data_IF_221771354722
#
_entry.id   IF_221771354722
#
_cell.length_a   1.000
_cell.length_b   1.000
_cell.length_c   1.000
_cell.angle_alpha   90.00
_cell.angle_beta   90.00
_cell.angle_gamma   90.00
#
_symmetry.space_group_name_H-M   'P 1'
#
loop_
_entity.id
_entity.type
_entity.pdbx_description
1 polymer ?
#
# COMPACT_ATOMS: atom_id res chain seq x y z
N UNK A 1 5.86 17.40 6.49
CA UNK A 1 5.01 15.91 5.68
C UNK A 1 3.61 16.32 5.39
N UNK A 2 2.67 16.61 6.62
CA UNK A 2 1.28 16.41 6.01
C UNK A 2 0.93 17.38 5.07
N UNK A 3 1.86 18.67 5.09
CA UNK A 3 1.41 19.76 3.47
C UNK A 3 2.19 19.05 2.26
N UNK A 4 2.67 18.17 2.28
CA UNK A 4 3.42 17.49 0.82
C UNK A 4 2.34 16.26 0.66
N UNK A 5 1.95 15.51 1.75
CA UNK A 5 1.06 14.74 1.39
C UNK A 5 -0.25 14.49 0.75
N UNK A 6 -0.67 15.96 1.23
CA UNK A 6 -2.29 16.99 0.91
C UNK A 6 -2.25 17.52 -0.38
N UNK A 7 -0.27 17.86 -0.92
CA UNK A 7 -0.40 18.55 -2.23
C UNK A 7 -0.47 19.96 -2.35
N UNK A 8 -0.15 20.60 -1.08
CA UNK A 8 -0.57 21.85 -0.33
C UNK A 8 0.47 22.92 -1.07
N UNK A 9 1.17 23.13 -2.09
CA UNK A 9 2.16 23.66 -2.85
C UNK A 9 2.12 25.24 -2.05
N UNK A 10 1.27 25.69 -1.86
CA UNK A 10 1.43 27.39 -1.07
C UNK A 10 1.86 26.87 -0.09
N UNK A 11 1.02 26.11 0.69
CA UNK A 11 1.83 26.02 2.41
C UNK A 11 3.28 25.60 2.65
N UNK A 12 3.40 24.63 1.39
CA UNK A 12 4.99 24.19 1.15
C UNK A 12 5.88 25.50 1.05
N UNK A 13 5.31 26.06 -0.08
CA UNK A 13 6.42 27.43 -0.06
C UNK A 13 6.78 28.22 1.70
N UNK A 14 5.07 28.73 1.89
CA UNK A 14 5.32 29.21 3.37
C UNK A 14 6.33 28.27 4.04
N UNK A 15 6.27 27.32 4.49
CA UNK A 15 6.87 26.48 5.49
C UNK A 15 8.74 26.29 4.93
N UNK A 16 9.15 26.05 3.76
CA UNK A 16 10.00 26.21 2.97
C UNK A 16 10.92 27.29 3.23
N UNK A 17 9.78 28.43 3.29
CA UNK A 17 10.92 30.12 3.38
C UNK A 17 10.69 30.29 4.82
N UNK A 18 10.05 29.42 5.84
CA UNK A 18 10.55 29.96 7.22
C UNK A 18 11.45 28.32 7.52
N UNK A 19 12.51 28.13 6.92
CA UNK A 19 13.53 26.91 7.02
C UNK A 19 13.34 25.96 8.07
N UNK A 20 11.55 25.32 7.32
CA UNK A 20 11.13 24.14 7.70
C UNK A 20 12.22 22.99 7.10
N UNK A 21 12.30 21.74 7.96
CA UNK A 21 13.52 20.77 7.33
C UNK A 21 13.16 19.84 6.61
N UNK A 22 13.53 20.08 5.38
CA UNK A 22 13.01 19.58 4.15
C UNK A 22 13.22 18.27 4.32
N UNK A 23 14.19 17.69 5.08
CA UNK A 23 14.40 15.82 4.92
C UNK A 23 13.84 15.58 6.41
N UNK A 24 12.89 16.06 7.03
CA UNK A 24 12.36 15.61 8.13
C UNK A 24 12.15 14.69 8.03
N UNK A 25 12.12 13.52 8.65
CA UNK A 25 11.55 11.81 8.44
C UNK A 25 10.92 11.15 9.60
N UNK A 26 9.56 10.44 9.21
CA UNK A 26 9.26 9.76 10.56
C UNK A 26 9.96 8.72 11.34
N UNK A 27 9.45 8.04 11.99
CA UNK A 27 10.60 6.75 13.05
C UNK A 27 10.92 5.54 11.79
N UNK A 28 10.16 5.43 11.00
CA UNK A 28 9.88 4.34 9.57
C UNK A 28 10.79 5.14 8.15
N UNK A 29 11.77 6.29 8.46
CA UNK A 29 12.49 7.31 7.45
C UNK A 29 11.20 7.83 6.38
N UNK A 30 10.30 7.71 6.54
CA UNK A 30 9.43 8.70 5.29
C UNK A 30 9.46 9.86 5.25
N UNK A 31 9.94 10.62 4.36
CA UNK A 31 10.22 12.12 3.72
C UNK A 31 9.27 12.95 3.36
N UNK A 32 9.38 14.23 3.38
CA UNK A 32 8.20 15.08 2.62
C UNK A 32 8.04 14.37 1.07
N UNK A 33 9.58 14.54 0.64
CA UNK A 33 9.46 14.11 -0.75
C UNK A 33 9.15 13.27 -0.89
N UNK A 34 9.11 11.92 -0.14
CA UNK A 34 8.45 10.43 -0.30
C UNK A 34 6.91 10.48 -0.27
N UNK A 35 6.49 11.21 0.21
CA UNK A 35 4.89 11.70 0.38
C UNK A 35 4.50 12.36 -0.69
N UNK A 36 5.26 13.43 -1.28
CA UNK A 36 4.59 14.18 -1.99
C UNK A 36 4.69 13.04 -3.70
N UNK A 37 5.68 12.25 -3.75
CA UNK A 37 5.78 11.26 -4.76
C UNK A 37 4.92 10.28 -4.64
N UNK A 38 4.67 9.60 -3.54
CA UNK A 38 3.61 8.60 -3.38
C UNK A 38 1.91 9.17 -3.52
N UNK A 39 1.45 10.66 -3.25
CA UNK A 39 0.49 11.08 -3.88
C UNK A 39 0.41 11.90 -5.31
N UNK A 40 1.45 11.89 -5.57
CA UNK A 40 1.53 12.62 -7.21
C UNK A 40 1.68 13.91 -7.22
N UNK A 41 2.01 14.67 -6.44
CA UNK A 41 1.63 15.90 -6.28
C UNK A 41 3.02 16.39 -6.55
N UNK A 42 3.17 16.96 -8.12
CA UNK A 42 4.58 17.17 -8.70
C UNK A 42 5.04 18.41 -8.41
N UNK A 43 3.88 19.38 -8.21
CA UNK A 43 4.33 20.98 -8.06
C UNK A 43 5.02 21.00 -6.26
N UNK A 44 4.81 19.85 -5.17
CA UNK A 44 5.24 19.72 -3.81
C UNK A 44 6.53 19.19 -4.23
N UNK A 45 6.45 18.00 -5.54
CA UNK A 45 8.00 17.24 -5.18
C UNK A 45 8.96 18.65 -5.75
N UNK A 46 8.69 19.46 -7.15
CA UNK A 46 8.94 20.18 -7.60
C UNK A 46 9.91 21.30 -6.37
N UNK A 47 9.07 21.87 -5.65
CA UNK A 47 9.24 22.66 -4.39
C UNK A 47 10.18 22.20 -3.55
N UNK A 48 10.09 20.55 -2.98
CA UNK A 48 10.61 19.71 -2.44
C UNK A 48 12.73 19.31 -2.74
N UNK A 49 12.34 19.43 -3.75
CA UNK A 49 13.60 18.69 -4.75
C UNK A 49 14.32 20.60 -4.50
N UNK A 50 13.65 21.61 -5.16
CA UNK A 50 14.54 23.13 -4.94
C UNK A 50 15.09 23.64 -3.92
N UNK A 51 14.46 22.73 -2.68
CA UNK A 51 14.71 23.47 -1.39
C UNK A 51 15.98 22.77 -0.53
N UNK A 52 16.70 21.47 -1.57
CA UNK A 52 17.56 20.72 -1.52
C UNK A 52 17.02 19.49 -0.71
N UNK A 53 15.34 19.34 -0.87
CA UNK A 53 15.20 17.26 -0.38
C UNK A 53 16.22 16.26 -0.97
N UNK A 54 16.35 15.44 -0.11
CA UNK A 54 17.22 14.28 -0.49
C UNK A 54 16.52 13.22 -1.46
N UNK A 55 17.04 13.44 -2.55
CA UNK A 55 16.56 12.74 -3.83
C UNK A 55 16.71 10.91 -3.78
N UNK A 56 17.36 10.53 -3.17
CA UNK A 56 17.84 9.18 -3.37
C UNK A 56 17.17 8.49 -1.49
N UNK A 57 16.65 9.27 -0.83
CA UNK A 57 16.68 8.45 0.62
C UNK A 57 15.34 7.81 0.75
N UNK A 58 15.05 6.65 1.21
CA UNK A 58 14.01 5.93 0.93
C UNK A 58 13.69 5.97 -0.74
N UNK A 59 14.36 5.85 -1.88
CA UNK A 59 13.90 5.53 -3.29
C UNK A 59 12.72 6.14 -3.56
N UNK A 60 13.04 7.57 -3.56
CA UNK A 60 11.79 8.44 -4.11
C UNK A 60 11.61 7.90 -6.19
N UNK A 61 12.64 7.88 -6.45
CA UNK A 61 12.49 7.57 -8.18
C UNK A 61 11.82 6.01 -7.91
N UNK A 62 12.53 4.94 -7.21
CA UNK A 62 11.85 4.05 -8.08
C UNK A 62 10.06 4.18 -7.46
N UNK A 63 9.97 4.54 -6.39
CA UNK A 63 8.61 4.95 -6.10
C UNK A 63 7.41 5.34 -7.46
N UNK A 64 8.17 6.18 -7.31
CA UNK A 64 7.58 6.76 -8.74
C UNK A 64 7.84 6.11 -10.07
N UNK A 65 8.30 5.25 -10.44
CA UNK A 65 8.18 4.04 -11.27
C UNK A 65 7.81 3.02 -10.92
N UNK A 66 7.44 2.53 -10.00
CA UNK A 66 5.92 1.97 -9.39
C UNK A 66 4.61 2.08 -9.51
N UNK A 67 4.67 3.30 -8.84
CA UNK A 67 3.20 3.89 -9.87
C UNK A 67 3.13 4.49 -10.95
N UNK A 68 4.37 4.51 -12.18
CA UNK A 68 3.95 4.73 -13.34
C UNK A 68 3.87 7.13 -13.51
N UNK A 69 4.73 7.20 -12.58
CA UNK A 69 3.96 9.07 -12.51
C UNK A 69 5.30 9.44 -13.05
N UNK A 70 5.06 9.28 -14.84
CA UNK A 70 6.16 9.91 -16.03
C UNK A 70 6.45 11.14 -15.49
N UNK A 71 6.31 12.12 -15.32
CA UNK A 71 6.04 13.41 -15.44
C UNK A 71 7.03 13.54 -13.62
N UNK A 72 6.87 13.05 -12.36
CA UNK A 72 7.86 13.04 -11.52
C UNK A 72 8.84 12.24 -11.89
N UNK A 73 8.92 11.11 -12.61
CA UNK A 73 10.06 10.11 -12.87
C UNK A 73 11.25 11.40 -13.75
N UNK A 74 10.46 12.07 -14.92
CA UNK A 74 11.22 13.06 -15.54
C UNK A 74 12.19 13.93 -14.47
N UNK A 75 11.34 14.45 -13.62
CA UNK A 75 11.93 15.61 -12.50
C UNK A 75 13.08 15.20 -12.17
N UNK A 76 12.99 13.83 -11.49
CA UNK A 76 14.05 13.12 -10.41
C UNK A 76 15.03 12.86 -11.04
N UNK A 77 15.07 12.85 -12.12
CA UNK A 77 16.06 12.29 -13.74
C UNK A 77 16.71 13.57 -14.20
N UNK A 78 16.29 14.48 -14.18
CA UNK A 78 16.28 15.68 -14.61
C UNK A 78 17.34 16.52 -13.63
N UNK A 79 17.01 16.24 -12.31
CA UNK A 79 17.94 16.82 -11.30
C UNK A 79 18.69 16.13 -10.71
N UNK A 80 19.54 15.11 -11.16
CA UNK A 80 20.08 14.19 -10.63
C UNK A 80 20.01 13.19 -9.88
N UNK A 81 19.06 12.83 -9.61
CA UNK A 81 18.06 11.51 -9.02
C UNK A 81 19.06 10.22 -9.16
N UNK A 82 20.01 9.44 -8.57
CA UNK A 82 20.64 8.52 -9.02
C UNK A 82 20.10 7.26 -9.48
N UNK A 83 19.74 6.96 -10.65
CA UNK A 83 19.37 6.24 -11.40
C UNK A 83 19.77 4.27 -10.92
N UNK A 84 20.96 4.49 -10.33
CA UNK A 84 21.72 3.06 -9.54
C UNK A 84 21.18 2.87 -8.41
N UNK A 85 20.56 3.66 -7.86
CA UNK A 85 19.78 3.30 -6.15
C UNK A 85 18.98 2.16 -5.84
N UNK A 86 19.32 0.92 -5.40
CA UNK A 86 18.52 -0.12 -5.20
C UNK A 86 17.42 0.29 -3.88
N UNK A 87 16.33 -0.03 -4.68
CA UNK A 87 15.15 -0.32 -3.84
C UNK A 87 15.00 -0.99 -2.53
N UNK A 88 14.15 -1.07 -2.02
CA UNK A 88 13.67 -1.60 -0.71
C UNK A 88 13.86 -3.25 -0.63
N UNK A 89 13.50 -3.67 -2.48
CA UNK A 89 13.56 -4.82 -2.51
C UNK A 89 15.40 -5.74 -3.23
N UNK A 90 15.82 -4.12 -3.17
CA UNK A 90 16.96 -4.58 -3.57
C UNK A 90 17.26 -4.40 -5.24
N UNK A 91 16.37 -4.10 -5.44
CA UNK A 91 15.63 -3.56 -7.29
C UNK A 91 16.60 -2.49 -7.81
N UNK A 92 17.46 -1.93 -8.83
CA UNK A 92 17.49 -1.18 -9.51
C UNK A 92 16.08 -0.66 -9.80
N UNK A 93 16.28 0.79 -9.97
CA UNK A 93 15.07 1.14 -11.22
C UNK A 93 14.60 0.87 -12.37
N UNK A 94 16.10 0.55 -13.24
CA UNK A 94 15.92 -0.23 -14.12
C UNK A 94 15.27 -1.52 -14.09
N UNK A 95 15.56 -2.37 -13.22
CA UNK A 95 15.34 -3.57 -12.70
C UNK A 95 13.25 -3.47 -12.12
N UNK A 96 12.60 -2.58 -11.70
CA UNK A 96 11.30 -2.39 -11.47
C UNK A 96 10.99 -1.86 -12.63
N UNK A 97 11.46 -1.08 -13.48
CA UNK A 97 10.72 -0.90 -14.69
C UNK A 97 10.30 -1.72 -15.82
N UNK A 98 11.31 -2.81 -16.10
CA UNK A 98 11.33 -4.14 -16.79
C UNK A 98 10.25 -5.41 -15.97
N UNK A 99 9.68 -5.52 -15.12
CA UNK A 99 8.98 -6.14 -14.07
C UNK A 99 7.99 -5.85 -14.28
N UNK A 100 7.67 -4.23 -14.18
CA UNK A 100 6.00 -3.41 -14.57
C UNK A 100 6.36 -3.45 -15.84
N UNK A 101 6.71 -3.94 -17.20
CA UNK A 101 6.31 -3.38 -18.33
C UNK A 101 6.49 -2.37 -19.13
N UNK A 102 7.05 -1.47 -17.98
CA UNK A 102 7.06 0.17 -18.46
C UNK A 102 8.28 0.46 -19.08
N UNK A 103 8.02 0.27 -20.59
CA UNK A 103 8.89 -0.04 -21.64
C UNK A 103 9.75 1.56 -21.93
N UNK A 104 8.77 2.37 -21.95
CA UNK A 104 8.81 3.97 -22.17
C UNK A 104 9.75 4.42 -20.49
N UNK A 105 9.82 3.83 -19.61
CA UNK A 105 10.64 4.13 -18.66
C UNK A 105 12.05 3.36 -18.76
N UNK A 106 12.06 2.02 -19.09
CA UNK A 106 13.44 1.60 -19.67
C UNK A 106 14.13 2.40 -20.39
N UNK A 107 13.54 2.89 -21.26
CA UNK A 107 14.23 3.82 -22.57
C UNK A 107 14.50 4.81 -21.47
N UNK A 108 13.83 5.48 -20.83
CA UNK A 108 14.21 6.67 -19.89
C UNK A 108 15.28 6.61 -19.19
N UNK A 109 15.54 5.26 -18.43
CA UNK A 109 16.63 4.91 -17.78
C UNK A 109 18.07 4.22 -18.63
N UNK A 110 17.78 3.79 -19.47
CA UNK A 110 18.97 3.01 -19.78
C UNK A 110 20.50 3.51 -20.02
N UNK A 111 20.11 4.65 -20.65
CA UNK A 111 21.46 5.53 -20.56
C UNK A 111 22.01 5.92 -19.26
N UNK A 112 21.12 5.90 -18.40
CA UNK A 112 21.43 6.67 -17.21
C UNK A 112 21.91 5.73 -16.11
N UNK A 113 21.88 4.13 -16.26
CA UNK A 113 21.72 3.14 -15.65
C UNK A 113 23.40 2.75 -16.09
N UNK A 114 24.21 2.49 -14.69
CA UNK A 114 25.46 1.89 -15.11
C UNK A 114 25.09 0.19 -15.03
N UNK A 115 25.97 -0.82 -16.12
CA UNK A 115 25.73 -2.03 -15.81
C UNK A 115 25.95 -2.62 -14.95
N UNK A 116 25.31 -3.81 -14.61
CA UNK A 116 25.24 -4.79 -13.49
C UNK A 116 26.52 -6.06 -13.83
N UNK A 117 26.92 -6.36 -13.14
CA UNK A 117 27.77 -7.33 -13.38
C UNK A 117 26.95 -8.53 -13.57
N UNK A 118 25.97 -9.00 -13.12
CA UNK A 118 25.68 -9.73 -13.39
C UNK A 118 24.60 -10.23 -14.76
N UNK A 119 24.38 -9.19 -16.06
CA UNK A 119 23.99 -8.59 -17.02
C UNK A 119 25.14 -8.72 -18.37
N UNK A 120 25.74 -10.18 -18.89
CA UNK A 120 26.56 -9.51 -19.92
C UNK A 120 26.11 -8.83 -20.55
N UNK A 121 26.75 -7.92 -21.96
CA UNK A 121 26.27 -7.51 -22.98
C UNK A 121 25.24 -6.22 -22.78
N UNK A 122 25.20 -5.26 -21.83
CA UNK A 122 24.38 -4.18 -21.26
C UNK A 122 23.08 -3.99 -22.22
N UNK A 123 22.33 -4.36 -22.49
CA UNK A 123 21.29 -3.85 -23.00
C UNK A 123 20.22 -4.50 -22.59
N UNK A 124 19.06 -3.70 -23.06
CA UNK A 124 17.28 -4.02 -22.74
C UNK A 124 16.76 -5.79 -22.78
N UNK A 125 17.26 -6.27 -24.02
CA UNK A 125 16.85 -7.83 -23.86
C UNK A 125 17.73 -8.33 -23.26
N UNK A 126 18.92 -8.02 -22.87
CA UNK A 126 20.05 -8.95 -21.41
C UNK A 126 19.13 -8.56 -19.97
N UNK A 127 19.10 -7.39 -19.64
CA UNK A 127 18.21 -7.18 -18.99
C UNK A 127 16.88 -7.56 -18.33
N UNK A 128 16.54 -7.75 -19.65
CA UNK A 128 14.85 -8.86 -19.35
C UNK A 128 15.18 -10.16 -19.23
N UNK A 129 16.24 -10.68 -20.00
CA UNK A 129 16.43 -12.16 -19.70
C UNK A 129 17.09 -12.55 -18.30
N UNK A 130 17.88 -11.64 -18.05
CA UNK A 130 18.20 -11.69 -16.44
C UNK A 130 17.20 -11.26 -15.19
N UNK A 131 16.45 -10.52 -15.50
CA UNK A 131 15.34 -10.54 -14.69
C UNK A 131 13.99 -11.42 -14.67
N UNK A 132 13.96 -12.51 -15.67
CA UNK A 132 12.77 -13.66 -15.74
C UNK A 132 13.84 -14.67 -15.50
N UNK A 133 15.29 -14.83 -15.02
CA UNK A 133 16.17 -15.56 -14.45
C UNK A 133 15.45 -16.57 -13.26
N UNK A 134 15.70 -17.96 -13.37
CA UNK A 134 15.41 -18.50 -11.72
C UNK A 134 16.17 -17.53 -10.96
N UNK A 135 17.70 -17.54 -10.80
CA UNK A 135 18.72 -17.11 -10.28
C UNK A 135 17.71 -15.98 -9.44
N UNK A 136 17.53 -14.70 -10.52
CA UNK A 136 16.89 -13.67 -10.29
C UNK A 136 15.56 -13.31 -8.96
N UNK A 137 14.65 -14.79 -9.50
CA UNK A 137 13.55 -15.12 -8.52
C UNK A 137 14.00 -15.51 -7.63
N UNK A 138 14.72 -16.62 -7.55
CA UNK A 138 15.22 -17.33 -6.13
C UNK A 138 15.56 -16.27 -5.05
N UNK A 139 16.77 -15.42 -5.98
CA UNK A 139 17.21 -13.96 -4.86
C UNK A 139 16.58 -13.36 -4.43
N UNK A 140 15.44 -13.02 -4.94
CA UNK A 140 14.16 -11.99 -4.91
C UNK A 140 12.83 -12.40 -3.83
N UNK A 141 12.56 -13.99 -4.08
CA UNK A 141 11.81 -14.59 -3.14
C UNK A 141 11.87 -14.29 -1.92
N UNK A 142 13.19 -14.68 -1.08
CA UNK A 142 13.50 -14.81 0.02
C UNK A 142 13.70 -13.27 0.81
N UNK A 143 14.05 -12.05 0.34
CA UNK A 143 14.04 -11.10 -0.10
C UNK A 143 12.55 -10.02 0.22
N UNK A 144 11.67 -10.96 -0.80
CA UNK A 144 10.45 -10.42 -1.15
C UNK A 144 9.30 -10.91 0.06
N UNK A 145 9.74 -11.87 0.71
CA UNK A 145 9.00 -12.90 1.65
C UNK A 145 9.20 -11.73 3.33
N UNK A 146 10.73 -11.64 3.26
CA UNK A 146 10.72 -11.15 4.58
C UNK A 146 10.34 -10.19 4.57
N UNK A 147 10.61 -8.49 3.52
CA UNK A 147 9.68 -7.67 3.41
C UNK A 147 8.24 -7.78 3.78
N UNK A 148 7.49 -8.29 3.11
CA UNK A 148 6.39 -8.79 3.60
C UNK A 148 5.84 -8.89 5.18
N UNK A 149 6.67 -10.06 5.85
CA UNK A 149 6.81 -9.95 7.16
C UNK A 149 7.08 -8.76 8.45
N UNK A 150 8.30 -8.07 7.79
CA UNK A 150 8.41 -6.69 8.65
C UNK A 150 7.18 -5.89 7.79
N UNK A 151 6.61 -5.91 6.94
CA UNK A 151 5.59 -4.77 6.62
C UNK A 151 4.39 -4.93 7.36
N UNK A 152 3.98 -6.49 7.44
CA UNK A 152 2.65 -6.63 8.46
C UNK A 152 3.17 -6.56 10.27
N UNK A 153 4.39 -6.71 10.54
CA UNK A 153 4.93 -6.21 11.93
C UNK A 153 4.69 -4.74 11.89
N UNK A 154 5.04 -3.98 11.13
CA UNK A 154 5.27 -2.38 10.88
C UNK A 154 3.30 -1.92 11.28
N UNK A 155 2.80 -2.59 10.20
CA UNK A 155 1.71 -2.76 9.99
C UNK A 155 0.48 -2.53 11.34
N UNK A 156 1.21 -4.04 11.99
CA UNK A 156 0.20 -4.17 13.50
C UNK A 156 0.79 -3.24 14.12
N UNK A 157 2.01 -2.75 14.33
CA UNK A 157 2.77 -2.14 15.33
C UNK A 157 2.01 -0.37 15.33
N UNK A 158 1.58 0.13 14.00
CA UNK A 158 1.08 1.39 13.57
C UNK A 158 -0.05 1.22 13.87
N UNK A 159 -1.03 0.11 13.78
CA UNK A 159 -2.19 -0.22 14.17
C UNK A 159 -2.60 -0.03 15.80
N UNK A 160 -1.78 -0.50 16.35
CA UNK A 160 -1.53 -0.21 17.76
C UNK A 160 -1.84 0.89 18.19
N UNK A 161 -0.59 1.50 17.86
CA UNK A 161 -0.22 3.21 18.08
C UNK A 161 -2.01 4.26 17.84
N UNK A 162 -3.01 3.32 17.24
CA UNK A 162 -3.90 4.25 16.34
C UNK A 162 -3.58 4.95 15.30
N UNK A 163 -2.41 4.61 14.64
CA UNK A 163 -2.12 5.74 13.25
C UNK A 163 -2.94 4.51 11.89
N UNK A 164 -4.24 4.46 11.93
CA UNK A 164 -4.90 3.47 11.01
C UNK A 164 -4.40 3.72 9.32
N UNK A 165 -4.30 4.83 9.26
CA UNK A 165 -3.70 5.75 7.99
C UNK A 165 -2.47 4.81 7.07
N UNK A 166 -1.65 4.68 8.62
CA UNK A 166 -0.03 3.93 8.17
C UNK A 166 -0.30 2.47 8.61
N UNK A 167 -1.39 2.11 9.04
CA UNK A 167 -1.27 0.81 9.32
C UNK A 167 -2.08 -0.07 7.87
N UNK A 168 -3.00 0.66 7.62
CA UNK A 168 -3.09 0.37 5.70
C UNK A 168 -2.21 0.62 4.84
N UNK A 169 -1.43 2.02 4.63
CA UNK A 169 -0.27 1.80 4.06
C UNK A 169 0.48 0.50 3.98
N UNK A 170 0.99 0.36 4.84
CA UNK A 170 1.91 -1.16 5.42
C UNK A 170 1.43 -2.76 4.67
N UNK A 171 -0.03 -2.64 4.99
CA UNK A 171 -0.90 -3.72 4.35
C UNK A 171 -0.52 -3.78 3.32
N UNK A 172 -0.98 -2.57 2.32
CA UNK A 172 -1.29 -2.08 0.87
C UNK A 172 0.27 -2.76 -0.16
N UNK A 173 1.40 -2.42 0.76
CA UNK A 173 2.92 -2.72 0.43
C UNK A 173 3.23 -4.00 0.43
N UNK A 174 2.59 -4.46 1.54
CA UNK A 174 2.87 -5.92 1.78
C UNK A 174 1.84 -6.61 0.61
N UNK A 175 0.85 -6.47 0.20
CA UNK A 175 -0.52 -6.70 -0.62
C UNK A 175 0.39 -6.89 -1.83
N UNK A 176 0.89 -5.97 -2.22
CA UNK A 176 1.50 -5.41 -3.92
C UNK A 176 2.81 -6.24 -3.76
N UNK A 177 3.49 -6.68 -3.10
CA UNK A 177 4.62 -7.43 -3.02
C UNK A 177 3.96 -9.01 -3.00
N UNK A 178 2.90 -9.52 -2.38
CA UNK A 178 2.33 -10.61 -2.03
C UNK A 178 2.01 -10.93 -3.86
N UNK A 179 1.62 -10.59 -4.41
CA UNK A 179 1.20 -10.33 -5.56
C UNK A 179 1.93 -10.86 -6.94
N UNK A 180 3.20 -9.93 -6.80
CA UNK A 180 4.12 -10.07 -7.29
C UNK A 180 4.88 -11.59 -7.48
N UNK A 181 4.98 -12.35 -5.99
CA UNK A 181 5.20 -13.39 -5.78
C UNK A 181 4.11 -14.55 -6.14
N UNK A 182 3.16 -14.41 -7.04
CA UNK A 182 1.92 -15.06 -6.74
C UNK A 182 1.31 -15.56 -5.52
N UNK A 183 1.61 -15.22 -4.22
CA UNK A 183 1.11 -15.37 -3.09
C UNK A 183 -0.05 -15.01 -2.34
N UNK A 184 -1.16 -15.10 -2.12
CA UNK A 184 -2.72 -14.60 -1.83
C UNK A 184 -2.51 -15.36 -0.51
N UNK A 185 -2.04 -13.87 0.68
CA UNK A 185 -2.12 -13.74 2.22
C UNK A 185 -3.76 -13.02 2.32
N UNK A 186 -4.97 -13.69 2.48
CA UNK A 186 -5.98 -13.28 3.52
C UNK A 186 -6.13 -12.47 4.31
N UNK A 187 -4.75 -12.63 4.89
CA UNK A 187 -4.88 -11.85 6.67
C UNK A 187 -4.41 -10.88 6.18
N UNK A 188 -3.56 -10.39 5.15
CA UNK A 188 -3.09 -9.00 5.03
C UNK A 188 -4.41 -8.53 4.40
N UNK A 189 -5.58 -8.63 3.70
CA UNK A 189 -6.67 -8.00 3.25
C UNK A 189 -7.21 -7.72 4.25
N UNK A 190 -7.55 -8.32 5.28
CA UNK A 190 -8.30 -8.66 6.30
C UNK A 190 -7.96 -7.87 7.65
N UNK A 191 -6.91 -7.41 7.84
CA UNK A 191 -5.84 -6.53 8.49
C UNK A 191 -6.01 -4.90 7.94
N UNK A 192 -5.86 -4.64 6.64
CA UNK A 192 -6.38 -3.73 6.14
C UNK A 192 -7.48 -3.38 6.01
N UNK A 193 -8.41 -4.51 5.64
CA UNK A 193 -10.28 -3.90 6.33
C UNK A 193 -10.10 -3.49 7.39
N UNK A 194 -10.04 -3.66 8.29
CA UNK A 194 -9.61 -3.51 10.24
C UNK A 194 -9.27 -2.22 10.02
N UNK A 195 -8.16 -1.79 9.65
CA UNK A 195 -8.10 -0.41 9.36
C UNK A 195 -9.05 0.84 8.83
N UNK A 196 -9.50 0.20 7.35
CA UNK A 196 -10.56 1.20 7.45
C UNK A 196 -11.75 0.71 8.15
N UNK A 197 -12.05 -0.16 8.61
CA UNK A 197 -13.52 -0.17 9.49
C UNK A 197 -13.25 0.73 10.67
N UNK A 198 -12.05 1.07 11.53
CA UNK A 198 -11.65 2.08 12.44
C UNK A 198 -10.96 3.67 11.61
N UNK A 199 -11.48 3.41 10.73
CA UNK A 199 -11.26 5.09 10.48
C UNK A 199 -12.29 5.75 9.57
N UNK A 200 -13.71 4.47 9.65
CA UNK A 200 -14.80 4.76 9.26
C UNK A 200 -15.25 4.71 7.91
N UNK A 201 -14.29 3.86 7.13
CA UNK A 201 -14.55 3.95 5.86
C UNK A 201 -14.80 2.80 5.38
N UNK A 202 -16.15 2.35 5.18
CA UNK A 202 -17.11 1.32 4.77
C UNK A 202 -16.84 0.71 4.15
N UNK A 203 -17.35 0.90 2.87
CA UNK A 203 -16.59 0.76 1.25
C UNK A 203 -15.37 -0.17 1.03
N UNK A 204 -14.48 0.61 1.48
CA UNK A 204 -13.12 0.16 1.33
C UNK A 204 -13.08 -1.16 2.39
N UNK A 205 -13.17 -1.15 3.22
CA UNK A 205 -13.43 -2.19 4.61
C UNK A 205 -14.32 -3.58 4.37
N UNK A 206 -15.66 -2.68 3.57
CA UNK A 206 -16.37 -4.53 2.73
C UNK A 206 -15.27 -4.93 1.51
N UNK A 207 -14.93 -3.95 0.62
CA UNK A 207 -14.20 -4.69 -0.02
C UNK A 207 -13.14 -5.47 -0.08
N UNK A 208 -12.27 -4.83 0.36
CA UNK A 208 -11.41 -6.02 1.40
C UNK A 208 -11.44 -6.96 2.21
N UNK A 209 -12.79 -7.03 3.14
CA UNK A 209 -13.73 -8.37 3.51
C UNK A 209 -13.69 -9.29 3.12
N UNK A 210 -14.75 -9.27 1.91
CA UNK A 210 -15.07 -9.91 0.78
C UNK A 210 -13.64 -10.57 0.11
N UNK A 211 -12.32 -10.21 -0.36
CA UNK A 211 -11.74 -11.08 -0.71
C UNK A 211 -10.95 -11.47 0.36
N UNK A 212 -10.69 -10.92 1.09
CA UNK A 212 -10.44 -12.03 2.40
C UNK A 212 -11.45 -12.74 2.54
N UNK A 213 -12.24 -13.05 2.34
CA UNK A 213 -13.50 -14.08 2.56
C UNK A 213 -12.84 -15.20 1.24
N UNK A 214 -12.94 -15.08 -0.04
CA UNK A 214 -12.32 -15.26 -1.13
C UNK A 214 -12.00 -16.21 -1.06
N UNK A 215 -10.51 -15.63 -0.86
CA UNK A 215 -9.31 -16.16 -0.45
C UNK A 215 -9.16 -17.09 0.60
N UNK A 216 -10.17 -16.77 1.77
CA UNK A 216 -9.85 -17.69 2.54
C UNK A 216 -11.42 -18.32 3.36
N UNK A 217 -12.48 -19.19 2.32
CA UNK A 217 -13.87 -18.83 2.63
C UNK A 217 -14.05 -19.84 3.83
N UNK A 218 -13.17 -20.54 4.78
CA UNK A 218 -13.31 -21.18 6.11
C UNK A 218 -12.92 -20.12 7.17
N UNK A 219 -12.48 -19.18 6.83
CA UNK A 219 -12.02 -18.12 8.46
C UNK A 219 -13.27 -17.23 8.22
N UNK A 220 -13.94 -17.61 9.79
CA UNK A 220 -14.76 -16.89 11.04
C UNK A 220 -14.37 -15.28 10.71
N UNK A 221 -13.06 -14.99 11.15
CA UNK A 221 -12.81 -13.88 10.86
C UNK A 221 -12.84 -12.74 10.09
N UNK A 222 -12.98 -13.55 8.36
CA UNK A 222 -13.41 -12.70 7.40
C UNK A 222 -15.12 -12.34 7.26
N UNK A 223 -15.68 -13.14 7.66
CA UNK A 223 -17.53 -12.57 7.43
C UNK A 223 -17.59 -11.60 8.94
N UNK A 224 -16.73 -11.91 10.01
CA UNK A 224 -16.67 -11.00 10.87
C UNK A 224 -16.61 -8.89 10.39
N UNK A 225 -15.34 -9.25 9.85
CA UNK A 225 -15.13 -8.00 8.96
C UNK A 225 -16.20 -7.72 7.93
N UNK A 226 -16.89 -8.35 7.39
CA UNK A 226 -17.97 -8.38 5.74
C UNK A 226 -19.31 -7.65 7.11
N UNK A 227 -19.61 -8.63 8.01
CA UNK A 227 -20.70 -7.82 8.69
C UNK A 227 -20.04 -6.37 9.67
N UNK A 228 -19.20 -6.20 10.28
CA UNK A 228 -18.98 -5.03 10.39
C UNK A 228 -19.09 -3.61 9.72
N UNK A 229 -18.35 -4.40 8.24
CA UNK A 229 -18.17 -3.03 7.87
C UNK A 229 -20.05 -2.78 7.26
N UNK A 230 -20.45 -3.87 6.91
CA UNK A 230 -21.95 -3.46 6.84
C UNK A 230 -22.75 -2.69 7.49
N UNK A 231 -22.61 -3.29 8.92
CA UNK A 231 -22.87 -2.41 9.96
C UNK A 231 -22.83 -0.82 10.18
N UNK A 232 -21.51 -0.27 9.42
CA UNK A 232 -21.37 0.76 9.28
C UNK A 232 -21.65 1.64 8.08
N UNK A 233 -22.23 0.97 7.24
CA UNK A 233 -22.86 1.00 5.88
C UNK A 233 -24.43 1.41 5.99
N UNK A 234 -24.73 0.78 7.49
CA UNK A 234 -26.00 0.26 7.62
C UNK A 234 -26.40 -0.38 6.79
N UNK A 235 -26.27 -1.12 5.97
CA UNK A 235 -26.76 -2.47 5.54
C UNK A 235 -26.84 -3.76 6.19
N UNK A 236 -28.13 -3.11 6.98
CA UNK A 236 -27.79 -4.08 8.48
C UNK A 236 -28.34 -5.56 7.86
N UNK A 237 -29.49 -5.69 7.42
CA UNK A 237 -29.41 -7.39 6.61
C UNK A 237 -28.26 -8.41 6.11
N UNK A 238 -27.37 -7.17 5.20
CA UNK A 238 -26.34 -8.08 4.67
C UNK A 238 -25.24 -8.36 5.96
N UNK A 239 -24.99 -7.24 6.89
CA UNK A 239 -25.05 -7.63 8.28
C UNK A 239 -24.68 -8.51 8.91
N UNK A 240 -26.13 -8.86 9.29
CA UNK A 240 -26.60 -10.34 9.55
C UNK A 240 -26.56 -11.60 9.09
N UNK A 241 -26.69 -11.41 7.67
CA UNK A 241 -26.26 -12.60 6.63
C UNK A 241 -25.09 -12.78 6.78
N UNK A 242 -23.80 -11.90 6.78
CA UNK A 242 -22.33 -11.97 6.88
C UNK A 242 -22.28 -12.60 8.95
N UNK A 243 -22.85 -12.27 9.63
CA UNK A 243 -22.47 -13.03 10.64
C UNK A 243 -22.88 -14.12 10.74
N UNK A 244 -24.24 -14.10 10.38
CA UNK A 244 -24.75 -15.62 10.43
C UNK A 244 -23.70 -16.81 9.92
N UNK A 245 -23.68 -16.26 8.60
CA UNK A 245 -22.32 -16.97 8.11
C UNK A 245 -20.93 -17.82 8.80
N UNK A 246 -20.62 -16.63 9.52
CA UNK A 246 -19.48 -16.21 10.36
C UNK A 246 -20.04 -17.32 11.11
N UNK A 247 -21.03 -17.32 12.49
CA UNK A 247 -21.10 -18.25 13.25
C UNK A 247 -21.53 -19.86 12.61
N UNK A 248 -21.94 -20.03 11.61
CA UNK A 248 -21.96 -21.12 11.23
C UNK A 248 -20.30 -21.94 11.16
N UNK A 249 -19.11 -21.24 11.02
CA UNK A 249 -18.07 -21.88 10.92
C UNK A 249 -17.30 -21.55 12.20
N UNK A 250 -17.80 -20.41 13.09
CA UNK A 250 -17.23 -20.87 14.77
C UNK A 250 -18.43 -20.29 15.51
N UNK A 251 -19.27 -20.98 15.95
CA UNK A 251 -20.39 -20.76 17.01
C UNK A 251 -19.88 -20.72 17.89
N UNK A 252 -19.02 -20.56 19.05
CA UNK A 252 -18.48 -20.41 20.47
C UNK A 252 -17.84 -18.94 20.20
N UNK A 253 -18.10 -18.12 18.62
CA UNK A 253 -17.62 -16.94 19.18
C UNK A 253 -18.30 -15.72 19.55
N UNK A 254 -17.95 -15.43 20.54
CA UNK A 254 -18.70 -14.47 21.48
C UNK A 254 -19.19 -13.12 20.95
N UNK A 255 -17.36 -12.49 20.54
CA UNK A 255 -17.77 -11.25 19.92
C UNK A 255 -18.66 -11.08 18.64
N UNK A 256 -18.53 -12.12 18.01
CA UNK A 256 -19.52 -12.19 16.73
C UNK A 256 -21.26 -12.00 17.00
N UNK A 257 -21.42 -12.89 18.32
CA UNK A 257 -22.69 -13.19 18.56
C UNK A 257 -23.27 -11.84 19.26
N UNK A 258 -22.08 -11.08 19.70
CA UNK A 258 -22.85 -9.54 20.02
C UNK A 258 -23.10 -8.89 19.20
N UNK A 259 -21.95 -8.72 18.38
CA UNK A 259 -22.14 -8.07 16.73
C UNK A 259 -23.75 -8.51 16.12
N UNK A 260 -23.67 -9.65 16.06
CA UNK A 260 -25.13 -10.08 15.46
C UNK A 260 -26.64 -9.64 15.91
N UNK A 261 -25.79 -9.67 17.75
CA UNK A 261 -27.02 -8.80 18.09
C UNK A 261 -27.50 -8.12 17.60
N UNK A 262 -26.36 -6.84 17.80
CA UNK A 262 -26.42 -5.54 17.67
C UNK A 262 -27.32 -5.35 16.38
N UNK A 263 -26.73 -5.52 15.27
CA UNK A 263 -27.46 -5.94 13.63
C UNK A 263 -28.34 -5.88 13.74
N UNK A 264 -29.37 -7.19 14.20
CA UNK A 264 -30.92 -7.53 14.11
C UNK A 264 -31.65 -6.03 15.02
N UNK A 265 -30.93 -5.70 16.05
CA UNK A 265 -31.62 -4.63 16.70
C UNK A 265 -31.79 -2.93 15.91
N UNK A 266 -30.84 -2.97 15.47
CA UNK A 266 -30.66 -1.83 14.23
C UNK A 266 -31.82 -2.71 13.20
N UNK A 267 -32.18 -4.06 12.59
CA UNK A 267 -32.71 -4.08 11.24
C UNK A 267 -33.87 -3.43 11.96
N UNK A 268 -34.38 -4.27 12.99
CA UNK A 268 -35.76 -4.32 13.39
C UNK A 268 -36.15 -2.08 13.93
N UNK A 269 -35.16 -1.33 14.23
CA UNK A 269 -35.39 -0.11 14.56
C UNK A 269 -35.38 0.47 13.26
N UNK A 270 -34.79 -0.01 11.70
CA UNK A 270 -35.10 0.46 11.02
C UNK A 270 -36.34 1.04 10.54
N UNK A 271 -36.62 1.68 9.62
CA UNK A 271 -37.81 2.66 8.95
C UNK A 271 -38.68 1.96 8.10
N UNK A 272 -38.10 0.96 7.98
CA UNK A 272 -38.21 -0.61 6.69
C UNK A 272 -38.80 -1.68 7.48
N UNK A 273 -38.69 -1.99 8.72
CA UNK A 273 -38.66 -2.93 9.61
C UNK A 273 -40.02 -3.00 10.00
N UNK A 274 -40.95 -2.35 10.16
CA UNK A 274 -42.54 -3.06 10.41
C UNK A 274 -43.48 -3.05 9.28
N UNK A 275 -43.43 -4.55 8.50
CA UNK A 275 -44.45 -4.92 7.55
C UNK A 275 -44.00 -6.24 7.33
N UNK A 276 -44.32 -6.89 8.21
CA UNK A 276 -44.65 -8.48 7.66
C UNK A 276 -44.97 -9.18 9.04
N UNK A 277 -46.34 -8.94 9.75
CA UNK A 277 -47.26 -10.06 10.50
C UNK A 277 -47.58 -11.04 9.31
#
# INVERSE_FOLDING_TARGET
MIVAQFGRASVMEVLLGHHANVNGSTSNDITPLLLSVCSSHLECTKLLIKAGADLNMKFPLSKAIQRNFIAIIKCLLEIGADPNVRNEYGWLPIETAVMGRKWDIVEMLFPLTSPVPEVHDWSVQRILQYVKSNTFKEKNKEILEKNIADLKVKGADAFKKKEYWAAAFFYCEAIEIASMLGSDDAALFSNRSLCFLRLGIGEWALMEAVVAQSLRPEWPKAYYRIGAACMLLKEYEKACQAFTDGLQLDPTNREMKEAHREAVDCLRKSPFGEGSQ
#
